data_IF_506920777084
#
_entry.id   IF_506920777084
#
_cell.length_a   1.000
_cell.length_b   1.000
_cell.length_c   1.000
_cell.angle_alpha   90.00
_cell.angle_beta   90.00
_cell.angle_gamma   90.00
#
_symmetry.space_group_name_H-M   'P 1'
#
loop_
_entity.id
_entity.type
_entity.pdbx_description
1 polymer ?
#
# COMPACT_ATOMS: atom_id res chain seq x y z
N UNK A 1 0.57 14.89 -7.36
CA UNK A 1 0.45 14.78 -5.93
C UNK A 1 0.31 16.15 -4.78
N UNK A 2 1.83 16.63 -5.19
CA UNK A 2 2.63 17.39 -4.11
C UNK A 2 1.57 18.93 -4.40
N UNK A 3 1.07 19.61 -5.89
CA UNK A 3 0.20 20.36 -5.64
C UNK A 3 -1.43 20.34 -5.15
N UNK A 4 -1.64 19.21 -5.06
CA UNK A 4 -3.09 18.76 -4.00
C UNK A 4 -3.08 18.52 -3.05
N UNK A 5 -1.95 18.26 -2.70
CA UNK A 5 -1.07 18.16 -1.10
C UNK A 5 -1.25 19.97 -0.63
N UNK A 6 -0.96 20.79 -1.23
CA UNK A 6 -1.26 21.77 -0.78
C UNK A 6 -2.67 22.66 -0.30
N UNK A 7 -3.08 22.12 -0.92
CA UNK A 7 -4.69 22.67 -0.94
C UNK A 7 -5.67 21.46 -0.02
N UNK A 8 -5.43 20.51 0.14
CA UNK A 8 -6.02 19.26 0.67
C UNK A 8 -5.83 18.62 1.67
N UNK A 9 -4.18 19.29 2.57
CA UNK A 9 -3.56 18.52 3.46
C UNK A 9 -2.69 17.43 3.47
N UNK A 10 -2.12 17.09 4.61
CA UNK A 10 -1.10 16.09 3.93
C UNK A 10 -1.76 14.32 3.93
N UNK A 11 -2.81 14.11 4.18
CA UNK A 11 -3.70 13.27 3.97
C UNK A 11 -4.94 13.51 3.12
N UNK A 12 -4.96 12.57 2.19
CA UNK A 12 -6.32 13.13 1.44
C UNK A 12 -6.78 11.80 0.54
N UNK A 13 -8.19 11.94 -0.03
CA UNK A 13 -8.52 11.19 -0.80
C UNK A 13 -8.93 11.17 -2.52
N UNK A 14 -8.64 10.05 -3.63
CA UNK A 14 -8.52 10.58 -4.60
C UNK A 14 -9.29 9.20 -5.15
N UNK A 15 -10.62 9.61 -5.73
CA UNK A 15 -11.42 8.55 -6.61
C UNK A 15 -10.74 7.67 -7.37
N UNK A 16 -10.25 6.79 -8.49
CA UNK A 16 -9.70 6.59 -9.15
C UNK A 16 -10.20 5.44 -9.55
N UNK A 17 -11.01 5.51 -10.65
CA UNK A 17 -12.35 4.86 -11.16
C UNK A 17 -12.96 4.07 -10.19
N UNK A 18 -13.22 3.11 -9.52
CA UNK A 18 -13.83 2.12 -8.86
C UNK A 18 -13.24 2.28 -7.51
N UNK A 19 -11.95 2.35 -7.01
CA UNK A 19 -11.27 2.20 -5.86
C UNK A 19 -11.36 3.97 -5.47
N UNK A 20 -11.41 4.22 -4.32
CA UNK A 20 -10.93 5.32 -3.74
C UNK A 20 -9.25 4.85 -2.77
N UNK A 21 -8.25 6.41 -3.27
CA UNK A 21 -7.13 5.80 -2.61
C UNK A 21 -6.81 6.86 -1.88
N UNK A 22 -6.16 6.98 -0.66
CA UNK A 22 -5.58 7.54 0.31
C UNK A 22 -3.83 8.08 -0.21
N UNK A 23 -3.74 9.28 -0.20
CA UNK A 23 -2.52 9.59 -0.41
C UNK A 23 -2.07 10.36 0.58
N UNK A 24 -0.73 9.69 0.93
CA UNK A 24 0.51 10.64 1.90
C UNK A 24 0.84 11.22 1.29
N UNK A 25 1.23 12.24 1.87
CA UNK A 25 2.35 13.22 1.50
C UNK A 25 3.14 13.96 2.37
N UNK A 26 3.17 13.48 3.78
CA UNK A 26 3.72 13.98 5.07
C UNK A 26 4.73 12.94 5.28
N UNK A 27 6.06 13.20 5.23
CA UNK A 27 7.08 12.15 5.96
C UNK A 27 6.68 11.50 7.24
N UNK A 28 6.23 12.37 8.63
CA UNK A 28 5.40 12.10 9.80
C UNK A 28 4.70 11.48 10.31
N UNK A 29 3.44 11.57 8.69
CA UNK A 29 2.21 10.52 8.69
C UNK A 29 3.00 9.20 7.83
N UNK A 30 3.88 9.33 6.94
CA UNK A 30 4.66 8.24 6.48
C UNK A 30 5.36 6.95 7.53
N UNK A 31 6.05 7.77 8.43
CA UNK A 31 6.35 7.25 9.42
C UNK A 31 5.37 6.37 10.53
N UNK A 32 4.65 7.26 10.68
CA UNK A 32 3.26 6.65 11.85
C UNK A 32 2.53 5.47 11.10
N UNK A 33 2.51 5.56 9.67
CA UNK A 33 1.64 4.59 8.86
C UNK A 33 2.22 3.50 8.58
N UNK A 34 3.16 3.42 7.75
CA UNK A 34 4.57 2.52 7.12
C UNK A 34 5.35 1.58 8.49
N UNK A 35 6.02 2.81 8.98
CA UNK A 35 7.35 2.32 10.24
C UNK A 35 6.36 1.70 11.75
N UNK A 36 5.76 3.09 12.09
CA UNK A 36 5.05 2.66 13.35
C UNK A 36 3.70 1.00 13.46
N UNK A 37 3.33 1.68 12.35
CA UNK A 37 1.90 0.91 11.79
C UNK A 37 1.65 -0.54 10.97
N UNK A 38 3.51 -0.65 10.19
CA UNK A 38 3.13 -1.17 9.11
C UNK A 38 2.62 -3.02 9.41
N UNK A 39 2.49 -3.16 10.07
CA UNK A 39 1.53 -4.72 10.22
C UNK A 39 0.25 -4.19 10.09
N UNK A 40 -0.65 -3.07 10.15
CA UNK A 40 -1.93 -2.86 9.42
C UNK A 40 -2.10 -2.45 8.14
N UNK A 41 -1.22 -1.65 7.43
CA UNK A 41 -1.14 -0.73 6.18
C UNK A 41 -0.13 -1.42 5.60
N UNK A 42 0.49 -2.62 5.51
CA UNK A 42 1.52 -2.91 4.62
C UNK A 42 0.76 -3.81 3.43
N UNK A 43 -0.36 -4.47 3.90
CA UNK A 43 -0.87 -5.20 2.54
C UNK A 43 -0.95 -4.93 1.40
N UNK A 44 -0.43 -5.10 0.40
CA UNK A 44 -0.70 -5.01 -0.89
C UNK A 44 -2.04 -5.36 -2.06
N UNK A 45 -2.41 -4.07 -2.68
CA UNK A 45 -3.67 -4.61 -3.24
C UNK A 45 -3.49 -5.67 -4.55
N UNK A 46 -4.21 -6.81 -4.30
CA UNK A 46 -4.20 -7.89 -4.92
C UNK A 46 -4.55 -7.44 -6.20
N UNK A 47 -3.85 -7.01 -7.96
CA UNK A 47 -4.48 -7.49 -9.14
C UNK A 47 -4.26 -8.89 -9.42
N UNK A 48 -5.70 -9.20 -9.54
CA UNK A 48 -6.12 -10.66 -10.35
C UNK A 48 -5.25 -10.93 -11.92
N UNK A 49 -5.09 -9.29 -12.72
CA UNK A 49 -4.70 -9.89 -14.06
C UNK A 49 -3.07 -9.85 -13.86
N UNK A 50 -2.95 -8.62 -13.39
CA UNK A 50 -1.14 -8.17 -13.81
C UNK A 50 -0.32 -9.50 -12.52
N UNK A 51 -0.65 -9.60 -11.15
CA UNK A 51 0.14 -10.48 -10.53
C UNK A 51 0.06 -11.81 -10.20
N UNK A 52 -1.24 -11.90 -9.91
CA UNK A 52 -2.00 -13.30 -9.64
C UNK A 52 -1.58 -14.54 -11.01
N UNK A 53 -2.43 -13.76 -11.91
CA UNK A 53 -2.18 -14.29 -13.20
C UNK A 53 -0.67 -14.88 -13.39
N UNK A 54 0.12 -14.09 -13.71
CA UNK A 54 1.73 -14.07 -14.33
C UNK A 54 2.19 -15.18 -13.25
N UNK A 55 1.90 -14.52 -11.61
CA UNK A 55 3.06 -15.18 -10.69
C UNK A 55 2.41 -16.37 -10.39
N UNK A 56 1.08 -17.06 -10.73
CA UNK A 56 0.41 -17.83 -9.88
C UNK A 56 -0.44 -17.75 -8.77
N UNK A 57 -0.39 -16.58 -8.21
CA UNK A 57 -0.43 -16.66 -6.98
C UNK A 57 0.56 -16.33 -6.05
N UNK A 58 1.71 -16.18 -6.42
CA UNK A 58 2.93 -16.54 -5.83
C UNK A 58 4.02 -15.78 -5.34
N UNK A 59 3.67 -14.16 -6.08
CA UNK A 59 4.36 -12.94 -6.12
C UNK A 59 5.00 -12.70 -4.48
N UNK A 60 5.90 -12.16 -4.73
CA UNK A 60 6.60 -12.17 -3.38
C UNK A 60 5.88 -10.21 -3.15
N UNK A 61 6.50 -9.67 -4.43
CA UNK A 61 6.60 -7.87 -4.06
C UNK A 61 4.67 -7.87 -4.30
N UNK A 62 4.06 -8.27 -4.56
CA UNK A 62 2.16 -7.88 -4.66
C UNK A 62 1.53 -9.23 -3.51
N UNK A 63 2.26 -9.74 -3.06
CA UNK A 63 1.87 -10.70 -1.65
C UNK A 63 1.13 -10.06 -0.70
N UNK A 64 -0.02 -10.14 -0.23
CA UNK A 64 -0.66 -9.28 1.15
C UNK A 64 0.26 -9.87 2.31
N UNK A 65 0.21 -8.80 3.00
CA UNK A 65 0.91 -9.17 4.77
C UNK A 65 0.15 -10.11 5.50
N UNK A 66 0.41 -11.11 5.28
CA UNK A 66 0.07 -12.58 5.86
C UNK A 66 0.92 -13.44 6.31
N UNK A 67 0.80 -14.48 7.00
CA UNK A 67 2.09 -15.28 7.76
C UNK A 67 2.90 -15.58 6.58
N UNK A 68 2.19 -16.05 5.19
CA UNK A 68 3.24 -16.50 3.74
C UNK A 68 4.43 -15.39 3.96
N UNK A 69 3.62 -14.09 4.05
CA UNK A 69 4.98 -13.09 3.77
C UNK A 69 6.10 -12.36 4.84
N UNK A 70 5.52 -12.97 6.04
CA UNK A 70 6.89 -12.75 6.94
C UNK A 70 7.30 -13.93 7.25
N UNK A 71 7.15 -15.43 6.65
CA UNK A 71 8.12 -16.65 6.62
C UNK A 71 8.99 -16.02 5.57
N UNK A 72 8.33 -15.11 4.16
CA UNK A 72 9.34 -15.61 2.88
C UNK A 72 10.28 -14.11 3.50
N UNK A 73 9.61 -13.20 4.67
CA UNK A 73 10.63 -12.08 4.76
C UNK A 73 11.03 -12.02 6.51
N UNK A 74 12.10 -12.69 6.80
CA UNK A 74 12.69 -13.01 8.33
C UNK A 74 13.14 -11.44 8.60
N UNK A 75 13.03 -10.78 8.38
CA UNK A 75 13.53 -9.33 8.89
C UNK A 75 13.11 -9.04 10.10
#
# INVERSE_FOLDING_TARGET
FTEWARSLGDIYSVRMGQQNWIILTSDKVVAELLQKRGGKYSTRLTSYYTFDLLTRGKSYISSPYNERYKILTPI
#
